data_IF_076202966299
#
_entry.id   IF_076202966299
#
_cell.length_a   1.000
_cell.length_b   1.000
_cell.length_c   1.000
_cell.angle_alpha   90.00
_cell.angle_beta   90.00
_cell.angle_gamma   90.00
#
_symmetry.space_group_name_H-M   'P 1'
#
loop_
_entity.id
_entity.type
_entity.pdbx_description
1 polymer ?
#
# COMPACT_ATOMS: atom_id res chain seq x y z
N UNK A 1 13.89 -13.75 5.04
CA UNK A 1 12.41 -13.61 5.91
C UNK A 1 11.28 -13.43 5.40
N UNK A 2 10.22 -13.82 5.46
CA UNK A 2 9.33 -13.66 4.82
C UNK A 2 8.67 -12.76 5.86
N UNK A 3 7.99 -11.19 4.85
CA UNK A 3 7.48 -10.19 6.33
C UNK A 3 6.02 -9.96 5.79
N UNK A 4 5.31 -10.64 4.61
CA UNK A 4 3.96 -10.32 4.32
C UNK A 4 4.09 -12.09 3.76
N UNK A 5 2.69 -12.62 3.74
CA UNK A 5 2.49 -13.76 2.87
C UNK A 5 0.81 -13.62 2.99
N UNK A 6 0.31 -13.75 1.76
CA UNK A 6 -0.94 -13.79 1.46
C UNK A 6 -1.33 -15.05 1.14
N UNK A 7 -2.49 -15.81 0.92
CA UNK A 7 -2.16 -17.36 0.75
C UNK A 7 -3.67 -17.27 -0.10
N UNK A 8 -4.26 -18.18 -1.42
CA UNK A 8 -5.45 -18.33 -1.71
C UNK A 8 -6.54 -17.25 -1.47
N UNK A 9 -6.18 -15.86 -1.40
CA UNK A 9 -7.19 -14.93 -1.18
C UNK A 9 -8.25 -14.24 -2.06
N UNK A 10 -9.69 -15.18 -1.64
CA UNK A 10 -10.92 -14.49 -2.33
C UNK A 10 -11.68 -13.60 -1.96
N UNK A 11 -12.49 -12.86 -2.54
CA UNK A 11 -13.23 -11.86 -2.20
C UNK A 11 -14.44 -11.89 -3.49
N UNK A 12 -15.62 -11.51 -2.86
CA UNK A 12 -16.78 -11.42 -3.53
C UNK A 12 -17.34 -10.29 -3.47
N UNK A 13 -18.44 -9.54 -3.99
CA UNK A 13 -19.23 -8.64 -3.62
C UNK A 13 -20.40 -9.16 -4.71
N UNK A 14 -21.69 -9.63 -3.33
CA UNK A 14 -22.65 -10.34 -4.01
C UNK A 14 -22.27 -11.72 -4.56
N UNK A 15 -22.98 -11.85 -5.78
CA UNK A 15 -22.60 -12.96 -6.22
C UNK A 15 -21.25 -12.89 -7.14
N UNK A 16 -20.54 -11.63 -7.31
CA UNK A 16 -19.82 -11.46 -8.02
C UNK A 16 -17.89 -11.41 -7.56
N UNK A 17 -16.86 -12.39 -8.11
CA UNK A 17 -16.32 -12.81 -7.23
C UNK A 17 -14.96 -12.01 -7.83
N UNK A 18 -14.03 -11.00 -7.35
CA UNK A 18 -13.13 -9.92 -7.42
C UNK A 18 -12.06 -10.71 -7.57
N UNK A 19 -11.77 -11.45 -6.47
CA UNK A 19 -10.23 -12.22 -6.49
C UNK A 19 -10.63 -13.19 -6.39
N UNK A 20 -9.90 -14.28 -7.31
CA UNK A 20 -10.11 -15.58 -7.32
C UNK A 20 -8.51 -16.73 -7.44
N UNK A 21 -8.48 -16.23 -5.29
CA UNK A 21 -7.01 -17.01 -5.38
C UNK A 21 -6.03 -16.61 -5.26
N UNK A 22 -6.17 -15.00 -5.51
CA UNK A 22 -4.79 -14.37 -5.53
C UNK A 22 -3.57 -14.62 -4.01
N UNK A 23 -2.43 -14.82 -4.56
CA UNK A 23 -1.32 -15.17 -3.41
C UNK A 23 -0.15 -14.61 -3.85
N UNK A 24 0.44 -13.97 -2.53
CA UNK A 24 1.58 -13.03 -2.93
C UNK A 24 2.53 -13.14 -1.92
N UNK A 25 3.83 -13.23 -1.56
CA UNK A 25 4.81 -13.10 -0.41
C UNK A 25 6.16 -12.36 -0.37
N UNK A 26 6.40 -11.49 0.09
CA UNK A 26 7.45 -10.17 0.06
C UNK A 26 8.53 -10.38 1.37
N UNK A 27 9.30 -10.42 1.66
CA UNK A 27 10.81 -10.99 2.04
C UNK A 27 10.74 -9.40 2.66
N UNK A 28 12.17 -9.35 3.35
CA UNK A 28 12.07 -8.15 4.07
C UNK A 28 12.95 -7.06 2.50
N UNK A 29 12.66 -6.53 2.73
CA UNK A 29 13.35 -5.30 1.12
C UNK A 29 12.62 -5.45 0.43
N UNK A 30 11.65 -6.21 -0.49
CA UNK A 30 11.11 -6.53 -1.52
C UNK A 30 10.17 -5.19 -2.06
N UNK A 31 10.54 -4.43 -2.67
CA UNK A 31 9.32 -3.88 -3.67
C UNK A 31 8.40 -4.64 -4.57
N UNK A 32 7.10 -4.96 -4.28
CA UNK A 32 6.47 -5.41 -5.52
C UNK A 32 5.33 -4.44 -5.78
N UNK A 33 5.51 -4.37 -7.27
CA UNK A 33 4.22 -3.74 -7.88
C UNK A 33 3.28 -4.80 -8.34
N UNK A 34 2.21 -4.40 -8.55
CA UNK A 34 0.86 -4.97 -8.97
C UNK A 34 0.32 -3.73 -10.26
N UNK A 35 0.47 -4.39 -11.18
CA UNK A 35 -0.17 -3.46 -12.70
C UNK A 35 -1.69 -4.39 -12.76
N UNK A 36 -2.42 -3.53 -13.80
CA UNK A 36 -3.49 -4.62 -13.98
C UNK A 36 -4.62 -3.09 -14.79
N UNK A 37 -5.54 -3.51 -15.39
CA UNK A 37 -6.59 -2.78 -15.71
C UNK A 37 -7.73 -2.51 -14.55
N UNK A 38 -8.34 -1.15 -14.81
CA UNK A 38 -9.66 -0.66 -13.85
C UNK A 38 -10.43 -1.94 -13.89
N UNK A 39 -10.63 -2.43 -12.55
CA UNK A 39 -11.58 -3.54 -12.08
C UNK A 39 -10.90 -4.63 -12.04
N UNK A 40 -9.48 -4.78 -11.92
CA UNK A 40 -8.61 -6.28 -12.03
C UNK A 40 -8.86 -6.13 -10.66
N UNK A 41 -8.91 -5.77 -9.52
CA UNK A 41 -8.74 -6.29 -7.83
C UNK A 41 -7.89 -6.08 -7.29
N UNK A 42 -6.97 -5.15 -7.86
CA UNK A 42 -5.69 -4.54 -7.16
C UNK A 42 -5.86 -3.85 -6.17
N UNK A 43 -6.29 -2.92 -6.17
CA UNK A 43 -7.02 -1.96 -4.98
C UNK A 43 -7.79 -2.92 -3.51
N UNK A 44 -9.17 -3.89 -4.10
CA UNK A 44 -9.34 -4.90 -3.38
C UNK A 44 -8.57 -5.54 -2.72
N UNK A 45 -7.32 -6.30 -3.49
CA UNK A 45 -6.68 -7.21 -2.70
C UNK A 45 -5.74 -6.23 -1.87
N UNK A 46 -5.33 -5.23 -1.98
CA UNK A 46 -4.17 -4.27 -0.90
C UNK A 46 -5.45 -4.36 0.86
N UNK A 47 -6.89 -3.83 0.15
CA UNK A 47 -7.73 -3.72 1.17
C UNK A 47 -7.77 -4.77 2.07
N UNK A 48 -8.30 -5.80 1.74
CA UNK A 48 -8.36 -6.92 2.08
C UNK A 48 -7.02 -7.68 2.91
N UNK A 49 -5.95 -7.22 2.56
CA UNK A 49 -4.40 -7.30 3.32
C UNK A 49 -4.60 -7.20 4.83
N UNK A 50 -5.19 -5.52 5.26
CA UNK A 50 -4.72 -4.99 6.43
C UNK A 50 -6.72 -5.49 6.97
N UNK A 51 -7.35 -5.92 6.24
CA UNK A 51 -8.84 -6.02 6.49
C UNK A 51 -9.80 -5.10 6.58
N UNK A 52 -8.98 -4.01 5.64
CA UNK A 52 -10.13 -3.10 5.57
C UNK A 52 -11.74 -3.27 4.43
N UNK A 53 -11.15 -4.26 3.66
CA UNK A 53 -12.06 -5.27 3.12
C UNK A 53 -12.44 -6.68 3.60
N UNK A 54 -13.38 -7.35 4.19
CA UNK A 54 -13.35 -8.76 4.16
C UNK A 54 -13.05 -9.51 2.90
N UNK A 55 -12.24 -10.30 3.19
CA UNK A 55 -12.10 -11.49 2.19
C UNK A 55 -13.21 -12.71 2.67
N UNK A 56 -13.64 -13.23 1.09
CA UNK A 56 -14.18 -14.49 1.40
C UNK A 56 -13.62 -16.09 1.50
N UNK A 57 -12.07 -16.15 1.68
CA UNK A 57 -11.50 -17.43 1.76
C UNK A 57 -10.18 -16.61 2.01
N UNK A 58 -8.80 -17.38 2.16
CA UNK A 58 -7.45 -16.78 1.99
C UNK A 58 -7.07 -16.84 3.40
N UNK A 59 -5.96 -16.78 3.61
CA UNK A 59 -4.65 -16.52 4.75
C UNK A 59 -4.12 -15.38 4.47
N UNK A 60 -3.58 -14.67 6.03
CA UNK A 60 -2.66 -13.86 5.53
C UNK A 60 -1.91 -13.53 7.21
N UNK A 61 -0.71 -13.83 7.01
CA UNK A 61 0.93 -13.91 7.63
C UNK A 61 1.72 -12.60 7.56
N UNK A 62 2.12 -12.03 8.74
CA UNK A 62 2.80 -11.03 8.83
C UNK A 62 4.04 -11.46 9.71
N UNK A 63 5.48 -11.98 9.16
CA UNK A 63 6.22 -12.23 9.88
C UNK A 63 6.07 -13.27 10.57
N UNK A 64 5.63 -14.65 9.56
CA UNK A 64 4.88 -16.17 9.95
C UNK A 64 3.64 -15.74 11.28
N UNK A 65 3.70 -14.65 11.73
CA UNK A 65 2.13 -14.84 12.23
C UNK A 65 0.73 -14.68 11.95
N UNK A 66 0.22 -15.51 11.82
CA UNK A 66 -0.80 -15.92 11.09
C UNK A 66 -1.86 -15.02 11.69
N UNK A 67 -2.74 -13.97 11.08
CA UNK A 67 -3.68 -13.33 11.33
C UNK A 67 -5.14 -14.43 11.36
N UNK A 68 -5.62 -14.71 12.77
CA UNK A 68 -6.94 -15.52 12.32
C UNK A 68 -7.87 -14.80 12.16
N UNK A 69 -8.39 -15.35 11.39
CA UNK A 69 -9.51 -15.27 11.01
C UNK A 69 -10.58 -16.38 11.11
N UNK A 70 -12.46 -15.51 11.42
CA UNK A 70 -13.46 -16.58 11.67
C UNK A 70 -14.72 -16.27 10.60
N UNK A 71 -15.57 -16.52 10.54
CA UNK A 71 -16.54 -16.54 9.48
C UNK A 71 -17.51 -15.46 10.18
N UNK A 72 -18.20 -14.23 9.28
CA UNK A 72 -18.83 -13.98 9.63
C UNK A 72 -20.48 -14.03 9.59
N UNK A 73 -21.00 -13.48 9.44
CA UNK A 73 -22.52 -13.93 9.69
C UNK A 73 -23.04 -13.34 7.87
N UNK A 74 -22.39 -12.40 7.33
CA UNK A 74 -22.45 -12.63 5.77
C UNK A 74 -21.46 -13.18 4.91
N UNK A 75 -21.02 -14.52 5.74
CA UNK A 75 -20.02 -15.12 4.59
C UNK A 75 -18.42 -14.60 4.13
N UNK A 76 -18.21 -13.58 4.94
CA UNK A 76 -16.50 -13.19 4.72
C UNK A 76 -15.82 -13.82 6.09
N UNK A 77 -14.85 -13.34 6.22
CA UNK A 77 -13.53 -13.46 7.30
C UNK A 77 -13.30 -12.45 7.91
N UNK A 78 -13.49 -12.38 9.05
CA UNK A 78 -13.17 -10.98 10.04
C UNK A 78 -12.50 -11.50 10.90
N UNK A 79 -11.42 -10.71 11.67
CA UNK A 79 -10.71 -10.88 12.72
C UNK A 79 -11.15 -11.73 13.64
N UNK A 80 -10.62 -12.93 14.37
CA UNK A 80 -11.47 -13.65 15.40
C UNK A 80 -10.62 -12.33 16.73
N UNK A 81 -9.54 -11.89 16.60
CA UNK A 81 -9.22 -11.43 18.11
C UNK A 81 -8.64 -9.69 17.18
N UNK A 82 -9.52 -8.43 18.27
CA UNK A 82 -9.46 -7.56 17.22
C UNK A 82 -8.00 -6.53 18.06
N UNK A 83 -7.44 -7.10 18.60
CA UNK A 83 -6.12 -7.07 19.62
C UNK A 83 -5.09 -7.56 18.70
N UNK A 84 -5.29 -8.49 18.42
CA UNK A 84 -4.13 -8.84 16.56
C UNK A 84 -4.60 -8.36 15.79
N UNK A 85 -5.58 -7.98 15.55
CA UNK A 85 -5.78 -7.10 14.30
C UNK A 85 -5.26 -5.78 14.41
N UNK A 86 -5.37 -4.89 15.54
CA UNK A 86 -5.21 -3.95 15.97
C UNK A 86 -3.09 -4.01 15.57
N UNK A 87 -2.63 -4.48 16.07
CA UNK A 87 -1.39 -4.93 16.33
C UNK A 87 -0.44 -5.09 15.15
N UNK A 88 -1.42 -5.65 14.31
CA UNK A 88 -1.07 -6.39 13.00
C UNK A 88 -1.07 -5.12 12.05
N UNK A 89 -2.30 -4.49 12.25
CA UNK A 89 -2.40 -2.82 11.16
C UNK A 89 -1.18 -1.87 11.65
N UNK A 90 -0.98 -1.72 12.75
CA UNK A 90 0.49 -0.95 13.37
C UNK A 90 1.39 -1.13 12.91
N UNK A 91 1.93 -2.60 11.94
CA UNK A 91 3.00 -3.04 11.40
C UNK A 91 2.87 -2.88 9.64
N UNK A 92 1.72 -3.25 9.65
CA UNK A 92 1.01 -3.25 8.10
C UNK A 92 0.50 -1.50 7.70
N UNK A 93 1.11 -0.24 7.47
CA UNK A 93 0.49 0.77 7.58
C UNK A 93 0.12 0.86 5.75
N UNK A 94 -0.91 1.74 5.47
CA UNK A 94 -1.05 2.00 4.07
C UNK A 94 -1.19 3.48 3.67
N UNK A 95 -1.04 3.33 2.63
CA UNK A 95 -1.11 4.60 1.69
C UNK A 95 -2.22 4.42 0.77
N UNK A 96 -3.33 5.71 0.81
CA UNK A 96 -4.19 5.18 0.27
C UNK A 96 -4.25 6.74 -1.02
N UNK A 97 -4.77 6.53 -2.32
CA UNK A 97 -4.93 7.65 -3.36
C UNK A 97 -5.69 8.69 -2.92
N UNK A 98 -6.56 8.57 -2.42
CA UNK A 98 -7.00 10.27 -1.90
C UNK A 98 -6.24 10.72 -0.72
N UNK A 99 -5.27 10.49 0.12
CA UNK A 99 -4.21 10.75 1.03
C UNK A 99 -4.96 10.36 2.40
N UNK A 100 -6.57 10.72 2.10
CA UNK A 100 -7.14 10.20 3.75
C UNK A 100 -6.40 10.88 4.65
N UNK A 101 -5.95 12.19 4.96
CA UNK A 101 -6.01 13.31 5.75
C UNK A 101 -6.87 13.48 6.42
N UNK A 102 -6.68 13.79 7.91
CA UNK A 102 -7.57 14.79 8.85
C UNK A 102 -7.81 15.97 8.48
N UNK A 103 -9.10 16.23 8.00
CA UNK A 103 -8.91 17.50 7.23
C UNK A 103 -9.00 18.79 8.35
N UNK A 104 -9.36 18.58 9.65
CA UNK A 104 -9.40 19.09 10.91
C UNK A 104 -7.88 19.17 11.57
N UNK A 105 -7.18 18.59 11.23
CA UNK A 105 -5.95 18.51 11.66
C UNK A 105 -4.89 18.99 11.21
N UNK A 106 -3.61 19.62 11.80
CA UNK A 106 -2.43 20.27 11.21
C UNK A 106 -1.11 18.90 10.15
N UNK A 107 -0.75 18.86 9.30
CA UNK A 107 0.19 17.95 8.98
C UNK A 107 0.52 17.06 10.23
N UNK A 108 1.10 17.85 11.06
CA UNK A 108 1.72 17.35 12.35
C UNK A 108 1.00 16.39 13.17
N UNK A 109 -0.12 16.69 13.37
CA UNK A 109 -0.94 16.35 14.08
C UNK A 109 -2.21 15.47 13.75
N UNK A 110 -1.67 14.98 12.05
CA UNK A 110 -2.03 14.03 11.47
C UNK A 110 -1.11 12.68 12.02
N UNK A 111 0.00 13.08 11.24
CA UNK A 111 1.49 12.24 11.84
C UNK A 111 1.59 11.56 13.10
N UNK A 112 1.10 12.42 14.37
CA UNK A 112 1.31 12.12 15.56
C UNK A 112 0.25 11.51 16.25
N UNK A 113 -1.42 11.24 15.81
CA UNK A 113 -2.02 10.65 15.87
C UNK A 113 -2.19 8.70 16.31
N UNK A 114 -1.72 8.46 15.69
CA UNK A 114 -1.33 6.56 15.58
C UNK A 114 -0.64 6.56 16.66
N UNK A 115 0.84 7.12 16.27
CA UNK A 115 1.98 7.13 17.38
C UNK A 115 1.49 7.40 18.97
N UNK A 116 0.57 8.44 19.27
CA UNK A 116 0.56 8.51 20.41
C UNK A 116 -0.92 7.87 21.08
N UNK A 117 -1.94 8.02 19.88
CA UNK A 117 -3.44 7.23 20.73
C UNK A 117 -3.44 6.03 20.26
N UNK A 118 -2.39 4.93 19.39
CA UNK A 118 -2.45 3.92 19.43
C UNK A 118 -1.31 2.91 19.78
N UNK A 119 -0.35 3.76 19.45
CA UNK A 119 0.99 3.15 20.13
C UNK A 119 1.09 3.40 21.34
N UNK A 120 0.63 4.66 21.90
CA UNK A 120 0.84 4.79 23.29
C UNK A 120 2.67 5.75 23.62
N UNK A 121 3.35 6.04 22.27
CA UNK A 121 4.01 6.69 22.39
C UNK A 121 4.02 8.17 22.90
N UNK A 122 5.04 8.69 24.02
CA UNK A 122 5.18 9.97 24.98
C UNK A 122 4.69 10.81 23.24
N UNK A 123 4.30 11.89 23.86
CA UNK A 123 3.79 13.16 22.86
C UNK A 123 5.43 13.79 22.17
N UNK A 124 5.84 14.29 23.45
CA UNK A 124 7.33 14.79 23.32
C UNK A 124 8.20 13.69 21.65
N UNK A 125 8.20 12.69 22.01
CA UNK A 125 8.66 11.61 21.42
C UNK A 125 8.08 11.59 19.63
N UNK A 126 6.48 11.54 19.78
CA UNK A 126 5.82 11.31 18.79
C UNK A 126 6.10 12.68 17.82
N UNK A 127 6.64 14.03 18.19
CA UNK A 127 6.58 15.08 17.66
C UNK A 127 8.07 15.21 16.87
N UNK A 128 8.63 14.09 18.00
CA UNK A 128 10.21 14.66 17.48
C UNK A 128 10.57 13.72 16.05
N UNK A 129 9.27 12.56 16.06
CA UNK A 129 10.08 11.47 14.98
C UNK A 129 9.16 12.32 13.98
N UNK A 130 7.53 12.93 13.74
CA UNK A 130 7.08 13.29 13.10
C UNK A 130 8.00 14.25 12.38
N UNK A 131 8.39 14.88 13.02
CA UNK A 131 9.40 16.28 12.56
C UNK A 131 10.03 16.07 11.43
N UNK A 132 11.32 14.48 11.96
CA UNK A 132 12.18 13.56 11.76
C UNK A 132 11.69 13.29 9.29
N UNK A 133 10.07 12.44 9.88
CA UNK A 133 9.47 12.21 8.46
C UNK A 133 9.43 13.07 7.43
N UNK A 134 8.34 14.12 8.52
CA UNK A 134 8.17 15.32 7.58
C UNK A 134 9.32 16.01 6.68
N UNK A 135 11.04 16.09 7.36
CA UNK A 135 11.62 16.19 7.22
C UNK A 135 12.27 15.60 5.67
N UNK A 136 12.35 14.10 5.94
CA UNK A 136 12.35 13.17 4.79
C UNK A 136 11.53 13.15 3.94
N UNK A 137 10.05 13.08 4.14
CA UNK A 137 9.18 13.74 2.59
C UNK A 137 9.20 14.96 1.83
N UNK A 138 10.36 15.76 2.61
CA UNK A 138 10.37 17.07 2.10
C UNK A 138 9.45 18.04 2.05
N UNK A 139 8.48 17.94 2.90
CA UNK A 139 7.39 19.22 3.92
C UNK A 139 7.50 19.41 5.11
N UNK A 140 8.31 19.56 5.45
CA UNK A 140 8.65 20.25 6.80
C UNK A 140 8.10 21.43 6.98
N UNK A 141 8.25 22.42 5.98
CA UNK A 141 7.74 23.70 6.08
C UNK A 141 6.27 23.84 5.82
N UNK A 142 5.21 22.23 6.07
CA UNK A 142 3.92 22.34 6.03
C UNK A 142 3.71 21.71 7.51
N UNK A 143 4.09 21.46 8.30
CA UNK A 143 4.30 21.08 9.47
C UNK A 143 2.85 21.24 10.13
N UNK A 144 2.54 22.88 10.12
CA UNK A 144 1.47 23.36 10.98
C UNK A 144 0.47 23.83 9.84
N UNK A 145 0.47 23.69 8.50
CA UNK A 145 -1.15 23.64 7.26
C UNK A 145 -1.85 22.44 7.80
N UNK A 146 -3.28 23.00 7.37
CA UNK A 146 -3.89 22.10 7.47
C UNK A 146 -3.92 21.64 6.04
N UNK A 147 -4.91 19.92 5.93
CA UNK A 147 -4.64 19.98 4.16
C UNK A 147 -5.19 20.61 2.91
N UNK A 148 -6.38 21.12 3.49
CA UNK A 148 -6.97 22.19 2.36
C UNK A 148 -6.42 23.04 2.07
N UNK A 149 -4.69 23.66 2.60
CA UNK A 149 -4.09 24.72 2.29
C UNK A 149 -2.49 24.31 1.58
N UNK A 150 -2.57 22.57 1.42
CA UNK A 150 -1.68 21.88 0.55
C UNK A 150 -1.83 21.18 -0.76
N UNK A 151 -1.06 21.51 -1.45
CA UNK A 151 -1.00 20.96 -2.68
C UNK A 151 -1.31 19.11 -2.65
N UNK A 152 -2.10 18.40 -3.78
CA UNK A 152 -2.24 16.69 -3.66
C UNK A 152 -0.47 16.67 -3.32
N UNK A 153 0.21 16.86 -4.33
CA UNK A 153 1.64 15.81 -3.71
C UNK A 153 2.37 16.11 -2.39
N UNK A 154 1.82 17.51 -2.00
CA UNK A 154 2.33 17.94 -0.19
C UNK A 154 1.49 16.59 0.78
N UNK A 155 -0.03 16.93 0.41
CA UNK A 155 -0.81 15.96 1.32
C UNK A 155 -0.18 14.47 0.84
N UNK A 156 0.11 13.97 0.08
CA UNK A 156 0.33 12.47 -0.35
C UNK A 156 1.92 12.11 0.54
N UNK A 157 2.45 12.64 0.54
CA UNK A 157 3.99 13.19 0.78
C UNK A 157 3.82 13.19 2.54
N UNK A 158 2.76 14.14 2.83
CA UNK A 158 2.36 13.91 4.32
C UNK A 158 1.65 12.56 4.87
N UNK A 159 1.17 12.05 4.05
CA UNK A 159 0.45 10.77 4.25
C UNK A 159 1.23 9.00 4.33
N UNK A 160 2.26 9.40 3.49
CA UNK A 160 3.57 8.54 3.45
C UNK A 160 4.51 8.94 4.87
N UNK A 161 4.76 10.05 5.62
CA UNK A 161 5.27 10.75 6.74
C UNK A 161 4.22 10.18 7.95
N UNK A 162 3.00 10.28 7.84
CA UNK A 162 2.10 9.39 8.79
C UNK A 162 2.52 7.84 8.44
N UNK A 163 2.04 7.13 7.52
CA UNK A 163 2.42 5.93 7.37
C UNK A 163 4.00 5.38 7.57
N UNK A 164 4.83 6.05 7.86
CA UNK A 164 6.72 5.94 8.08
C UNK A 164 6.11 6.11 9.93
N UNK A 165 5.36 7.01 10.80
CA UNK A 165 5.09 7.47 11.81
C UNK A 165 5.45 6.09 13.03
N UNK A 166 4.44 5.19 12.37
CA UNK A 166 4.17 3.92 13.32
C UNK A 166 5.06 3.11 12.73
N UNK A 167 6.17 3.51 11.74
CA UNK A 167 7.61 2.28 11.97
C UNK A 167 6.98 0.95 11.56
N UNK A 168 6.51 1.18 10.29
CA UNK A 168 5.97 -0.18 9.60
C UNK A 168 7.02 -1.40 8.97
N UNK A 169 6.48 -2.48 9.24
CA UNK A 169 7.64 -3.69 8.73
C UNK A 169 7.30 -3.78 7.05
N UNK A 170 5.80 -3.61 6.71
CA UNK A 170 5.33 -3.46 5.38
C UNK A 170 4.43 -2.06 4.98
N UNK A 171 4.75 -1.90 4.14
CA UNK A 171 3.81 -0.55 3.57
C UNK A 171 3.44 -0.80 2.05
N UNK A 172 1.90 -0.68 2.51
CA UNK A 172 0.78 -1.07 1.27
C UNK A 172 0.53 0.45 0.22
N UNK A 173 0.85 0.78 -0.63
CA UNK A 173 0.47 2.05 -1.12
C UNK A 173 -0.23 1.68 -2.25
N UNK A 174 -1.97 2.16 -2.42
CA UNK A 174 -3.23 2.06 -3.25
C UNK A 174 -2.87 3.16 -4.18
N UNK A 175 -2.79 3.15 -5.56
CA UNK A 175 -2.13 4.20 -6.73
C UNK A 175 -1.69 5.80 -5.89
N UNK A 176 -0.83 5.69 -5.51
CA UNK A 176 -0.44 6.95 -4.38
C UNK A 176 -0.30 7.72 -5.49
N UNK A 177 -0.19 7.83 -6.81
CA UNK A 177 0.28 9.06 -7.93
C UNK A 177 -0.92 9.47 -8.59
N UNK A 178 -2.41 8.74 -9.12
CA UNK A 178 -3.63 8.86 -9.69
C UNK A 178 -4.27 9.65 -9.16
N UNK A 179 -4.48 10.76 -8.39
CA UNK A 179 -4.84 11.77 -8.07
C UNK A 179 -4.27 13.10 -8.10
N UNK A 180 -3.14 12.83 -8.34
CA UNK A 180 -1.95 13.76 -8.82
C UNK A 180 -2.29 14.77 -9.97
N UNK A 181 -2.03 15.95 -9.94
CA UNK A 181 -1.43 16.60 -11.21
C UNK A 181 -0.06 15.95 -11.73
N UNK A 182 0.20 15.79 -13.08
CA UNK A 182 1.70 14.78 -13.62
C UNK A 182 2.27 15.56 -12.96
N UNK A 183 2.97 17.25 -13.00
CA UNK A 183 3.90 17.72 -12.52
C UNK A 183 4.04 17.55 -10.96
N UNK A 184 3.39 16.75 -10.01
CA UNK A 184 3.59 16.53 -8.86
C UNK A 184 3.98 15.13 -8.21
N UNK A 185 3.82 14.31 -9.35
CA UNK A 185 4.18 12.61 -9.16
C UNK A 185 5.83 12.66 -9.08
N UNK A 186 6.26 12.89 -9.71
CA UNK A 186 7.48 13.05 -10.08
C UNK A 186 8.24 13.27 -8.63
N UNK A 187 7.88 14.02 -7.51
CA UNK A 187 8.27 14.45 -5.91
C UNK A 187 7.81 13.44 -5.56
N UNK A 188 6.43 12.74 -5.54
CA UNK A 188 6.12 11.56 -4.74
C UNK A 188 6.89 10.15 -4.81
N UNK A 189 7.06 9.80 -6.52
CA UNK A 189 8.07 8.72 -6.36
C UNK A 189 9.62 9.02 -6.27
N UNK A 190 10.29 9.74 -6.31
CA UNK A 190 11.38 9.71 -5.74
C UNK A 190 11.22 9.42 -4.63
N UNK A 191 10.40 10.03 -3.30
CA UNK A 191 10.65 9.90 -2.09
C UNK A 191 10.01 8.23 -1.96
N UNK A 192 9.08 7.35 -2.62
CA UNK A 192 9.14 5.91 -2.71
C UNK A 192 10.60 5.55 -3.11
N UNK A 193 10.93 5.87 -4.12
CA UNK A 193 12.17 5.38 -4.90
C UNK A 193 13.28 5.66 -3.25
N UNK A 194 13.49 6.49 -3.06
CA UNK A 194 14.41 6.84 -1.80
C UNK A 194 13.89 5.77 -0.17
N UNK A 195 12.71 5.59 -0.06
CA UNK A 195 12.42 4.07 0.83
C UNK A 195 12.54 2.67 0.37
N UNK A 196 12.57 2.81 -1.17
CA UNK A 196 12.98 1.53 -1.67
C UNK A 196 14.54 1.02 -1.26
N UNK A 197 15.28 1.95 -1.77
CA UNK A 197 17.02 2.37 -1.57
C UNK A 197 16.77 1.74 0.18
N UNK A 198 16.60 2.43 1.27
CA UNK A 198 16.26 2.24 2.74
C UNK A 198 15.96 1.06 3.16
N UNK A 199 15.73 -0.06 2.24
CA UNK A 199 15.67 -1.73 2.40
C UNK A 199 13.96 -1.77 2.80
N UNK A 200 12.99 -0.89 2.81
CA UNK A 200 11.96 -0.87 3.59
C UNK A 200 10.59 -1.70 2.42
N UNK A 201 10.12 -2.94 2.94
CA UNK A 201 9.55 -3.44 1.89
C UNK A 201 7.90 -3.23 1.45
N UNK A 202 7.78 -2.92 0.69
CA UNK A 202 7.07 -2.24 -0.16
C UNK A 202 5.61 -3.06 -0.96
N UNK A 203 4.42 -3.17 -0.83
CA UNK A 203 3.51 -3.56 -2.34
C UNK A 203 2.78 -2.54 -2.44
N UNK A 204 2.92 -2.20 -4.18
CA UNK A 204 2.31 -0.72 -4.69
C UNK A 204 1.46 -1.13 -5.83
N UNK A 205 0.65 -0.94 -5.70
CA UNK A 205 -0.71 -0.65 -7.05
C UNK A 205 -0.28 0.25 -7.55
N UNK A 206 0.15 0.06 -8.96
CA UNK A 206 0.35 1.71 -9.32
C UNK A 206 0.45 1.34 -10.93
N UNK A 207 0.49 2.49 -11.88
CA UNK A 207 0.47 2.86 -13.36
C UNK A 207 1.59 3.39 -13.85
N UNK A 208 2.46 3.42 -12.74
CA UNK A 208 3.89 4.19 -13.08
C UNK A 208 4.63 3.30 -13.31
N UNK A 209 4.85 3.13 -14.82
CA UNK A 209 5.89 1.46 -15.67
C UNK A 209 7.05 1.65 -15.20
N UNK A 210 7.06 3.24 -15.08
CA UNK A 210 8.67 3.43 -15.06
C UNK A 210 9.43 3.13 -13.69
N UNK A 211 8.66 3.59 -12.48
CA UNK A 211 8.89 2.97 -11.19
C UNK A 211 8.57 1.83 -10.90
N UNK A 212 8.14 0.78 -11.55
CA UNK A 212 7.79 -0.36 -11.86
C UNK A 212 9.07 -1.25 -11.60
N UNK A 213 9.02 -0.49 -13.71
CA UNK A 213 10.79 -1.27 -13.74
C UNK A 213 12.12 -1.09 -13.08
N UNK A 214 12.08 0.25 -12.52
CA UNK A 214 12.96 0.88 -12.13
C UNK A 214 13.65 0.31 -10.61
N UNK A 215 12.55 0.24 -9.67
CA UNK A 215 12.23 0.05 -8.37
C UNK A 215 12.15 -1.59 -7.60
N UNK A 216 11.01 -2.06 -8.48
CA UNK A 216 10.75 -3.35 -7.85
C UNK A 216 11.46 -4.40 -8.46
N UNK A 217 11.48 -5.19 -7.43
CA UNK A 217 11.83 -6.28 -7.85
C UNK A 217 11.27 -7.77 -7.81
N UNK A 218 10.12 -7.56 -7.85
CA UNK A 218 8.94 -8.35 -8.60
C UNK A 218 8.07 -7.22 -9.25
N UNK A 219 6.94 -7.82 -10.63
CA UNK A 219 5.79 -7.39 -10.85
C UNK A 219 4.69 -8.70 -10.88
N UNK A 220 3.68 -7.65 -10.62
CA UNK A 220 2.38 -8.76 -10.44
C UNK A 220 1.52 -8.46 -11.66
N UNK A 221 0.87 -9.04 -12.47
CA UNK A 221 -0.07 -8.73 -13.53
C UNK A 221 -1.49 -9.18 -13.28
N UNK A 222 -2.22 -7.94 -12.88
CA UNK A 222 -3.62 -8.60 -11.83
C UNK A 222 -4.36 -8.85 -12.97
N UNK A 223 -5.04 -9.48 -13.80
CA UNK A 223 -6.41 -9.50 -14.85
C UNK A 223 -7.68 -10.27 -14.32
N UNK A 224 -8.67 -9.82 -14.27
CA UNK A 224 -10.09 -10.80 -13.45
C UNK A 224 -10.21 -11.02 -12.29
N UNK A 225 -9.18 -10.75 -11.32
CA UNK A 225 -9.14 -11.00 -10.26
C UNK A 225 -8.19 -12.60 -10.21
N UNK A 226 -6.97 -13.01 -11.10
CA UNK A 226 -6.29 -13.52 -11.11
C UNK A 226 -4.92 -13.47 -11.43
N UNK A 227 -3.88 -13.77 -11.05
CA UNK A 227 -2.38 -13.31 -10.74
C UNK A 227 -2.31 -13.82 -12.88
N UNK A 228 -2.13 -13.10 -13.62
CA UNK A 228 -1.78 -13.61 -14.93
C UNK A 228 -0.59 -13.89 -15.66
N UNK A 229 0.37 -13.07 -14.87
CA UNK A 229 1.34 -13.56 -15.18
C UNK A 229 2.40 -12.61 -13.72
N UNK A 230 3.78 -12.93 -13.58
CA UNK A 230 4.28 -12.59 -12.50
C UNK A 230 5.82 -12.70 -12.56
N UNK A 231 6.32 -11.84 -12.51
CA UNK A 231 7.96 -12.19 -12.72
C UNK A 231 8.88 -10.74 -12.31
N UNK A 232 10.27 -10.87 -13.01
CA UNK A 232 11.53 -9.53 -12.69
C UNK A 232 10.44 -8.46 -13.61
N UNK A 233 10.26 -7.69 -13.29
CA UNK A 233 9.80 -6.58 -13.89
C UNK A 233 10.21 -5.75 -15.11
N UNK A 234 12.03 -6.08 -14.93
CA UNK A 234 12.66 -5.57 -16.13
C UNK A 234 12.18 -6.72 -17.33
N UNK A 235 12.06 -8.00 -17.23
CA UNK A 235 11.80 -8.79 -18.22
C UNK A 235 10.13 -9.01 -18.60
N UNK A 236 9.14 -8.60 -17.57
CA UNK A 236 7.78 -8.84 -17.72
C UNK A 236 7.42 -7.22 -18.55
N UNK A 237 8.13 -6.78 -18.60
CA UNK A 237 7.72 -5.20 -18.83
C UNK A 237 7.81 -5.44 -20.20
N UNK A 238 9.03 -5.54 -20.97
CA UNK A 238 9.45 -5.96 -22.15
C UNK A 238 9.28 -6.82 -22.56
N UNK A 239 9.08 -8.17 -22.49
CA UNK A 239 9.02 -9.53 -22.94
C UNK A 239 7.82 -10.43 -22.44
N UNK A 240 6.62 -9.83 -22.69
CA UNK A 240 5.51 -10.15 -21.36
C UNK A 240 4.81 -11.32 -22.60
N UNK A 241 4.40 -12.41 -21.56
CA UNK A 241 4.50 -13.67 -22.32
C UNK A 241 3.00 -13.88 -22.23
N UNK A 242 1.98 -13.17 -21.46
CA UNK A 242 0.29 -13.34 -21.24
C UNK A 242 0.12 -12.00 -22.62
N UNK A 243 -0.68 -12.41 -23.45
CA UNK A 243 -1.55 -11.73 -24.64
C UNK A 243 -1.86 -10.46 -24.16
N UNK A 244 -2.75 -10.81 -22.75
CA UNK A 244 -3.31 -10.00 -22.16
C UNK A 244 -2.25 -9.09 -22.02
N UNK A 245 -0.99 -8.68 -21.46
CA UNK A 245 -0.29 -7.93 -20.66
C UNK A 245 0.21 -7.11 -21.68
N UNK A 246 0.71 -7.63 -22.73
CA UNK A 246 0.67 -6.93 -24.26
C UNK A 246 -0.30 -6.31 -24.38
N UNK A 247 -1.75 -6.73 -24.68
CA UNK A 247 -2.47 -5.45 -24.71
C UNK A 247 -2.59 -4.38 -23.94
N UNK A 248 -2.43 -4.53 -22.82
CA UNK A 248 -2.56 -3.76 -21.56
C UNK A 248 -1.24 -2.86 -21.59
N UNK A 249 -0.03 -3.03 -21.93
CA UNK A 249 1.17 -1.91 -21.83
C UNK A 249 1.28 -1.76 -22.84
N UNK A 250 0.57 -1.89 -24.38
CA UNK A 250 0.49 -1.32 -25.58
C UNK A 250 -0.66 0.03 -25.72
N UNK A 251 -1.63 -0.19 -24.87
CA UNK A 251 -2.73 0.53 -24.66
C UNK A 251 -2.65 1.65 -23.76
N UNK A 252 -1.12 1.08 -22.59
CA UNK A 252 -0.87 2.51 -21.25
C UNK A 252 0.45 2.93 -21.79
N UNK A 253 0.72 2.91 -22.94
CA UNK A 253 2.29 3.40 -24.15
C UNK A 253 1.94 4.51 -24.58
N UNK A 254 0.78 4.53 -24.88
CA UNK A 254 0.12 5.79 -26.22
C UNK A 254 -0.56 7.04 -25.19
#
# INVERSE_FOLDING_TARGET
MNKLEVQDLHKCYGSHEVLKGVSLTAKAGDVISIIGSSGSGKSTFLRCINLLEQPKSGRILLNNEELKLVSNKNGGLKAADPKQLQRMRSRLSMVFQHFNLWSHMTALENIIEAPVHVLGVPKKEALENAEHYLNKVGVSHRKDAYPGHMSGGEQQRVAIARALAVEPEVMLFDEPTSALDPELVGDVLKVMQALALEGRTMVVVTHEMGFAREVSNQLIFLHKGLVEECGNPREVLVNPKSERLQQFLSGSLK
#
